data_IF_024687554847
#
_entry.id   IF_024687554847
#
_cell.length_a   1.000
_cell.length_b   1.000
_cell.length_c   1.000
_cell.angle_alpha   90.00
_cell.angle_beta   90.00
_cell.angle_gamma   90.00
#
_symmetry.space_group_name_H-M   'P 1'
#
loop_
_entity.id
_entity.type
_entity.pdbx_description
1 polymer ?
#
# COMPACT_ATOMS: atom_id res chain seq x y z
N UNK A 1 31.40 -24.01 62.59
CA UNK A 1 31.35 -22.58 62.93
C UNK A 1 31.70 -22.04 61.92
N UNK A 2 30.93 -21.34 61.15
CA UNK A 2 31.07 -19.65 60.12
C UNK A 2 30.15 -20.01 59.17
N UNK A 3 28.85 -19.82 58.69
CA UNK A 3 28.11 -19.78 57.93
C UNK A 3 28.56 -17.91 57.32
N UNK A 4 28.98 -18.03 56.18
CA UNK A 4 28.78 -17.14 55.14
C UNK A 4 27.99 -17.30 54.32
N UNK A 5 26.52 -16.77 54.56
CA UNK A 5 25.21 -16.62 53.28
C UNK A 5 25.54 -15.11 53.40
N UNK A 6 26.79 -14.85 52.90
CA UNK A 6 26.74 -13.12 51.90
C UNK A 6 25.99 -13.26 50.44
N UNK A 7 24.43 -13.26 50.32
CA UNK A 7 23.27 -12.93 49.68
C UNK A 7 23.55 -11.44 49.34
N UNK A 8 24.35 -11.52 48.13
CA UNK A 8 24.67 -10.16 47.47
C UNK A 8 23.49 -8.95 47.63
N UNK A 9 23.42 -7.99 48.56
CA UNK A 9 22.19 -7.17 48.65
C UNK A 9 22.84 -5.58 48.32
N UNK A 10 22.17 -5.73 47.06
CA UNK A 10 22.73 -4.38 46.83
C UNK A 10 22.61 -2.92 47.53
N UNK A 11 22.86 -2.35 48.21
CA UNK A 11 22.50 -1.42 49.51
C UNK A 11 21.82 -0.52 49.00
N UNK A 12 21.22 -0.08 47.72
CA UNK A 12 20.56 0.78 47.08
C UNK A 12 19.28 0.83 46.47
N UNK A 13 18.32 -0.82 47.12
CA UNK A 13 17.13 -1.11 45.75
C UNK A 13 16.60 -2.20 46.83
N UNK A 14 15.77 -2.48 47.86
CA UNK A 14 14.46 -3.49 48.08
C UNK A 14 15.31 -4.85 47.47
N UNK A 15 15.53 -5.64 48.86
CA UNK A 15 15.31 -7.09 48.87
C UNK A 15 15.01 -7.93 47.97
N UNK A 16 16.09 -7.91 46.39
CA UNK A 16 15.91 -8.68 46.08
C UNK A 16 17.38 -9.47 45.12
N UNK A 17 17.47 -10.86 45.48
CA UNK A 17 18.76 -11.37 45.25
C UNK A 17 18.82 -11.52 43.56
N UNK A 18 20.44 -11.97 43.04
CA UNK A 18 20.60 -12.48 42.13
C UNK A 18 20.58 -13.36 41.58
N UNK A 19 20.38 -13.79 40.41
CA UNK A 19 20.43 -15.32 39.73
C UNK A 19 21.38 -16.13 39.84
N UNK A 20 22.37 -15.84 40.34
CA UNK A 20 23.46 -16.72 41.16
C UNK A 20 24.47 -16.83 40.10
N UNK A 21 24.68 -16.52 38.54
CA UNK A 21 25.37 -17.00 38.32
C UNK A 21 26.69 -14.91 37.60
N UNK A 22 27.59 -14.68 37.10
CA UNK A 22 27.93 -13.56 36.65
C UNK A 22 29.17 -13.72 35.30
N UNK A 23 28.97 -13.15 34.36
CA UNK A 23 28.92 -13.26 33.30
C UNK A 23 29.78 -12.07 32.78
N UNK A 24 30.99 -11.57 32.84
CA UNK A 24 31.97 -10.72 32.38
C UNK A 24 31.66 -9.47 33.57
N UNK A 25 31.35 -9.30 35.09
CA UNK A 25 31.19 -8.44 35.83
C UNK A 25 29.85 -8.08 35.58
N UNK A 26 28.97 -8.75 34.84
CA UNK A 26 27.32 -8.28 35.20
C UNK A 26 26.92 -9.62 35.69
N UNK A 27 26.02 -9.02 36.67
CA UNK A 27 24.74 -10.28 37.08
C UNK A 27 23.18 -9.92 37.20
N UNK A 28 22.47 -11.03 36.92
CA UNK A 28 21.46 -10.48 36.73
C UNK A 28 19.72 -10.36 37.78
N UNK A 29 19.52 -9.83 37.64
CA UNK A 29 18.35 -9.33 38.90
C UNK A 29 17.22 -10.19 38.92
N UNK A 30 16.63 -11.35 40.11
CA UNK A 30 15.84 -11.98 40.43
C UNK A 30 14.61 -11.59 40.02
N UNK A 31 14.14 -10.40 39.45
CA UNK A 31 12.94 -9.37 39.80
C UNK A 31 11.52 -9.88 39.35
N UNK A 32 10.02 -9.89 39.69
CA UNK A 32 9.18 -10.35 39.53
C UNK A 32 9.09 -9.47 38.58
N UNK A 33 8.29 -10.04 37.06
CA UNK A 33 7.97 -9.16 35.89
C UNK A 33 7.04 -7.70 36.36
N UNK A 34 7.42 -6.74 36.00
CA UNK A 34 6.59 -5.41 36.19
C UNK A 34 4.92 -6.31 35.86
N UNK A 35 3.87 -5.84 36.89
CA UNK A 35 2.70 -6.29 36.73
C UNK A 35 1.79 -5.87 35.36
N UNK A 36 2.01 -3.86 35.32
CA UNK A 36 1.13 -3.77 34.02
C UNK A 36 1.99 -4.21 32.81
N UNK A 37 3.31 -4.56 32.92
CA UNK A 37 3.99 -5.55 31.43
C UNK A 37 2.96 -6.78 31.39
N UNK A 38 2.79 -7.94 32.53
CA UNK A 38 2.00 -8.72 32.24
C UNK A 38 0.33 -7.95 32.47
N UNK A 39 -0.20 -7.19 32.41
CA UNK A 39 -1.82 -7.21 31.80
C UNK A 39 -1.69 -6.26 30.12
N UNK A 40 -0.68 -6.26 30.01
CA UNK A 40 -0.41 -5.52 28.42
C UNK A 40 -0.38 -7.00 27.90
N UNK A 41 0.92 -7.71 27.91
CA UNK A 41 1.18 -9.10 27.28
C UNK A 41 -0.35 -9.66 27.54
N UNK A 42 -1.21 -10.05 28.91
CA UNK A 42 -2.70 -10.96 28.11
C UNK A 42 -3.92 -10.06 27.52
N UNK A 43 -3.28 -8.74 27.82
CA UNK A 43 -4.54 -7.84 27.12
C UNK A 43 -4.16 -8.25 25.01
N UNK A 44 -3.03 -8.19 24.70
CA UNK A 44 -2.58 -8.53 23.24
C UNK A 44 -3.14 -9.89 23.29
N UNK A 45 -2.61 -10.92 24.00
CA UNK A 45 -3.35 -12.50 23.97
C UNK A 45 -4.90 -12.46 23.67
N UNK A 46 -5.90 -11.51 24.53
CA UNK A 46 -7.22 -11.54 24.46
C UNK A 46 -7.31 -11.00 23.00
N UNK A 47 -6.48 -9.69 22.48
CA UNK A 47 -7.08 -9.28 21.62
C UNK A 47 -6.86 -10.33 20.61
N UNK A 48 -5.39 -10.80 20.36
CA UNK A 48 -5.20 -11.67 19.80
C UNK A 48 -6.73 -13.23 18.95
N UNK A 49 -7.16 -13.34 20.10
CA UNK A 49 -8.29 -14.14 20.58
C UNK A 49 -9.21 -13.72 19.25
N UNK A 50 -9.81 -12.88 20.13
CA UNK A 50 -10.67 -11.76 19.59
C UNK A 50 -10.94 -11.97 18.26
N UNK A 51 -9.86 -10.78 17.73
CA UNK A 51 -9.09 -10.70 15.97
C UNK A 51 -9.55 -12.08 15.61
N UNK A 52 -9.46 -13.40 15.91
CA UNK A 52 -9.21 -14.47 15.20
C UNK A 52 -10.57 -14.82 14.86
N UNK A 53 -11.50 -14.83 15.86
CA UNK A 53 -12.98 -14.85 15.69
C UNK A 53 -13.53 -13.95 14.78
N UNK A 54 -13.06 -12.34 14.64
CA UNK A 54 -14.03 -11.58 13.68
C UNK A 54 -12.94 -11.77 12.49
N UNK A 55 -12.26 -11.92 12.20
CA UNK A 55 -11.34 -11.91 10.53
C UNK A 55 -10.66 -13.42 10.24
N UNK A 56 -11.02 -13.65 9.34
CA UNK A 56 -10.04 -14.50 8.56
C UNK A 56 -8.64 -14.98 9.47
N UNK A 57 -8.63 -16.15 9.68
CA UNK A 57 -7.52 -16.30 10.26
C UNK A 57 -6.67 -17.82 10.16
N UNK A 58 -7.20 -18.84 10.38
CA UNK A 58 -6.74 -20.56 10.55
C UNK A 58 -6.96 -20.94 9.46
N UNK A 59 -5.78 -21.19 9.32
CA UNK A 59 -6.17 -22.34 7.97
C UNK A 59 -6.86 -23.17 7.97
N UNK A 60 -7.80 -23.94 7.09
CA UNK A 60 -7.99 -25.71 6.94
C UNK A 60 -7.52 -26.72 6.02
N UNK A 61 -7.40 -27.35 6.09
CA UNK A 61 -7.05 -28.66 4.74
C UNK A 61 -7.88 -28.05 3.72
N UNK A 62 -8.62 -27.19 3.35
CA UNK A 62 -9.37 -26.89 1.87
C UNK A 62 -9.96 -25.27 1.97
N UNK A 63 -9.99 -24.64 3.25
CA UNK A 63 -10.60 -23.61 3.56
C UNK A 63 -9.44 -22.83 4.60
N UNK A 64 -10.27 -21.81 5.44
CA UNK A 64 -10.05 -21.16 6.74
C UNK A 64 -11.31 -20.64 7.12
N UNK A 65 -10.88 -20.21 8.69
CA UNK A 65 -11.88 -19.99 9.18
C UNK A 65 -12.28 -18.51 8.45
N UNK A 66 -13.80 -18.28 8.63
CA UNK A 66 -13.92 -17.01 7.71
C UNK A 66 -14.44 -15.60 9.06
N UNK A 67 -14.24 -15.63 10.00
CA UNK A 67 -14.90 -15.08 11.32
C UNK A 67 -16.48 -14.55 11.15
N UNK A 68 -16.55 -13.80 11.74
CA UNK A 68 -18.21 -13.67 11.97
C UNK A 68 -18.03 -12.47 11.56
N UNK A 69 -17.25 -11.23 11.07
CA UNK A 69 -17.84 -10.01 9.94
C UNK A 69 -17.59 -10.68 8.48
N UNK A 70 -17.57 -11.61 8.25
CA UNK A 70 -17.20 -12.22 6.74
C UNK A 70 -16.67 -11.59 6.07
N UNK A 71 -15.67 -10.56 6.16
CA UNK A 71 -14.30 -9.62 5.88
C UNK A 71 -13.70 -10.61 4.97
N UNK A 72 -13.21 -10.03 3.89
CA UNK A 72 -12.14 -10.52 3.01
C UNK A 72 -11.19 -9.36 2.19
N UNK A 73 -9.58 -9.69 2.39
CA UNK A 73 -9.31 -8.75 1.76
C UNK A 73 -9.89 -8.19 0.08
N UNK A 74 -10.17 -9.43 -0.67
CA UNK A 74 -10.09 -9.55 -2.10
C UNK A 74 -11.73 -9.20 -2.34
N UNK A 75 -12.94 -9.25 -1.36
CA UNK A 75 -14.15 -8.56 -1.68
C UNK A 75 -13.99 -7.37 -1.13
N UNK A 76 -12.97 -6.83 -0.47
CA UNK A 76 -12.69 -5.11 0.15
C UNK A 76 -12.55 -4.57 -1.26
N UNK A 77 -11.22 -5.38 -2.11
CA UNK A 77 -10.93 -4.86 -3.12
C UNK A 77 -11.90 -4.12 -4.61
N UNK A 78 -13.06 -5.69 -4.48
CA UNK A 78 -13.69 -5.17 -5.71
C UNK A 78 -14.42 -4.25 -5.13
N UNK A 79 -15.54 -4.38 -3.84
CA UNK A 79 -16.12 -3.05 -3.32
C UNK A 79 -15.47 -1.80 -3.80
N UNK A 80 -14.33 -1.48 -3.44
CA UNK A 80 -13.77 -0.58 -3.48
C UNK A 80 -13.51 -0.10 -5.15
N UNK A 81 -12.85 -0.93 -5.91
CA UNK A 81 -13.04 -0.71 -7.16
C UNK A 81 -14.84 -0.64 -7.83
N UNK A 82 -15.99 -1.14 -7.36
CA UNK A 82 -16.70 -0.84 -7.69
C UNK A 82 -17.34 0.68 -7.40
N UNK A 83 -17.14 0.79 -6.19
CA UNK A 83 -17.47 2.51 -5.74
C UNK A 83 -17.03 3.00 -6.63
N UNK A 84 -15.52 3.19 -7.19
CA UNK A 84 -15.18 4.20 -8.14
C UNK A 84 -14.80 4.01 -9.48
N UNK A 85 -16.20 2.64 -9.77
CA UNK A 85 -16.89 2.53 -10.93
C UNK A 85 -17.96 3.47 -10.80
N UNK A 86 -19.13 3.30 -10.00
CA UNK A 86 -19.73 4.07 -9.79
C UNK A 86 -19.80 5.63 -9.83
N UNK A 87 -18.65 5.71 -9.00
CA UNK A 87 -18.29 7.32 -9.22
C UNK A 87 -17.66 8.28 -10.81
N UNK A 88 -17.14 7.11 -11.60
CA UNK A 88 -16.32 7.69 -12.59
C UNK A 88 -16.88 6.97 -14.19
N UNK A 89 -17.44 6.35 -13.63
CA UNK A 89 -18.17 5.25 -14.66
C UNK A 89 -19.03 5.98 -15.76
N UNK A 90 -19.87 6.54 -15.15
CA UNK A 90 -20.50 7.77 -16.23
C UNK A 90 -19.75 8.40 -17.37
N UNK A 91 -18.61 9.11 -16.67
CA UNK A 91 -18.22 10.10 -17.33
C UNK A 91 -16.79 9.53 -18.37
N UNK A 92 -16.38 8.33 -17.59
CA UNK A 92 -16.19 6.92 -18.74
C UNK A 92 -16.14 7.04 -19.85
N UNK A 93 -17.82 6.33 -19.45
CA UNK A 93 -18.66 6.01 -20.39
C UNK A 93 -18.65 6.94 -21.96
N UNK A 94 -19.25 7.99 -21.43
CA UNK A 94 -19.18 9.29 -22.34
C UNK A 94 -17.95 9.22 -23.23
N UNK A 95 -16.98 9.46 -22.36
CA UNK A 95 -15.57 9.50 -23.13
C UNK A 95 -15.47 8.65 -24.37
N UNK A 96 -15.46 7.23 -23.97
CA UNK A 96 -15.30 5.98 -24.48
C UNK A 96 -16.52 6.02 -25.69
N UNK A 97 -18.01 6.77 -26.04
CA UNK A 97 -18.47 6.39 -26.59
C UNK A 97 -18.55 7.62 -27.64
N UNK A 98 -17.83 8.69 -27.11
CA UNK A 98 -17.78 10.34 -28.54
C UNK A 98 -16.00 9.67 -29.39
N UNK A 99 -16.21 10.51 -30.10
CA UNK A 99 -14.91 10.43 -31.06
C UNK A 99 -14.30 11.56 -30.47
N UNK A 100 -12.98 11.38 -31.32
CA UNK A 100 -12.14 12.19 -30.34
C UNK A 100 -12.11 13.58 -30.43
N UNK A 101 -12.86 13.97 -31.68
CA UNK A 101 -12.78 15.54 -32.08
C UNK A 101 -14.17 15.98 -31.56
N UNK A 102 -15.47 15.08 -30.85
CA UNK A 102 -16.34 15.47 -29.89
C UNK A 102 -15.68 15.96 -28.41
N UNK A 103 -14.81 14.88 -27.93
CA UNK A 103 -14.61 15.51 -26.69
C UNK A 103 -13.83 16.54 -26.95
N UNK A 104 -13.04 16.80 -27.98
CA UNK A 104 -12.16 18.17 -28.08
C UNK A 104 -12.80 19.00 -28.38
N UNK A 105 -13.74 19.00 -29.03
CA UNK A 105 -15.43 20.39 -28.84
C UNK A 105 -16.03 20.29 -27.67
N UNK A 106 -16.19 19.60 -26.62
CA UNK A 106 -16.72 19.73 -26.09
C UNK A 106 -15.57 19.87 -24.20
N UNK A 107 -16.20 21.03 -23.98
CA UNK A 107 -15.41 21.70 -23.07
C UNK A 107 -15.40 20.28 -21.82
N UNK A 108 -16.59 19.96 -21.32
CA UNK A 108 -16.73 19.15 -19.61
C UNK A 108 -16.01 18.18 -19.67
N UNK A 109 -16.20 17.34 -21.40
CA UNK A 109 -15.38 15.95 -21.67
C UNK A 109 -13.76 16.32 -21.76
N UNK A 110 -13.43 17.34 -22.49
CA UNK A 110 -11.96 18.06 -22.35
C UNK A 110 -11.51 17.72 -21.15
N UNK A 111 -12.43 18.99 -20.26
CA UNK A 111 -11.57 19.12 -18.84
C UNK A 111 -11.22 17.48 -18.21
N UNK A 112 -11.96 16.26 -17.80
CA UNK A 112 -12.50 14.89 -17.77
C UNK A 112 -10.83 14.64 -18.38
N UNK A 113 -11.16 14.42 -19.79
CA UNK A 113 -10.11 13.72 -20.42
C UNK A 113 -8.65 14.39 -20.41
N UNK A 114 -8.71 15.46 -19.81
CA UNK A 114 -7.21 16.11 -19.82
C UNK A 114 -7.08 15.69 -18.07
N UNK A 115 -7.65 15.71 -17.46
CA UNK A 115 -7.61 14.94 -16.32
C UNK A 115 -7.09 13.42 -15.96
N UNK A 116 -7.39 12.79 -16.69
CA UNK A 116 -7.60 11.27 -16.42
C UNK A 116 -6.14 10.99 -17.55
N UNK A 117 -6.40 11.77 -18.63
CA UNK A 117 -4.79 11.75 -19.37
C UNK A 117 -3.62 12.30 -18.67
N UNK A 118 -3.50 12.79 -17.94
CA UNK A 118 -2.26 13.27 -17.07
C UNK A 118 -1.80 12.82 -16.12
N UNK A 119 -2.67 12.18 -15.78
CA UNK A 119 -2.69 10.85 -14.71
C UNK A 119 -1.95 9.42 -14.96
N UNK A 120 -2.84 9.45 -16.78
CA UNK A 120 -2.12 8.03 -17.45
C UNK A 120 -0.97 8.35 -17.70
N UNK A 121 -0.96 10.09 -18.37
CA UNK A 121 0.75 10.44 -18.61
C UNK A 121 1.36 10.10 -17.94
N UNK A 122 1.47 10.64 -16.64
CA UNK A 122 2.18 10.63 -15.54
C UNK A 122 3.14 9.31 -15.03
N UNK A 123 1.89 8.33 -15.06
CA UNK A 123 2.13 6.75 -14.87
C UNK A 123 3.21 5.68 -16.32
N UNK A 124 2.67 5.95 -17.37
CA UNK A 124 2.84 5.47 -18.44
C UNK A 124 3.29 5.85 -19.48
N UNK A 125 3.91 7.03 -19.61
CA UNK A 125 4.41 8.29 -20.87
C UNK A 125 5.54 9.48 -20.22
N UNK A 126 5.80 9.17 -19.07
CA UNK A 126 6.50 10.54 -18.59
C UNK A 126 7.72 9.85 -18.08
N UNK A 127 7.92 8.49 -18.04
CA UNK A 127 9.80 7.90 -17.93
C UNK A 127 10.16 8.05 -19.54
N UNK A 128 9.47 7.94 -20.23
CA UNK A 128 9.92 8.18 -22.19
C UNK A 128 9.67 9.64 -22.88
N UNK A 129 8.97 10.24 -22.30
CA UNK A 129 8.64 11.92 -22.94
C UNK A 129 9.19 12.38 -22.14
N UNK A 130 9.21 12.85 -20.41
CA UNK A 130 9.35 13.94 -19.63
C UNK A 130 8.23 13.62 -18.91
N UNK A 131 8.28 14.60 -17.64
CA UNK A 131 7.36 14.79 -16.81
C UNK A 131 6.19 16.11 -17.43
N UNK A 132 7.07 17.07 -18.48
CA UNK A 132 6.24 17.78 -19.03
C UNK A 132 5.94 17.54 -20.66
N UNK A 133 6.42 16.07 -20.99
CA UNK A 133 6.03 16.06 -22.23
C UNK A 133 7.03 16.14 -23.44
N UNK A 134 8.19 16.88 -22.82
CA UNK A 134 9.27 17.57 -23.51
C UNK A 134 10.25 16.71 -24.41
N UNK A 135 10.40 15.83 -23.86
CA UNK A 135 11.28 14.20 -24.71
C UNK A 135 12.11 14.49 -24.26
N UNK A 136 13.20 13.80 -24.77
CA UNK A 136 15.09 13.74 -24.74
C UNK A 136 15.84 12.78 -25.59
N UNK A 137 17.24 12.87 -25.59
CA UNK A 137 17.55 12.21 -26.94
C UNK A 137 17.10 10.99 -26.84
N UNK A 138 16.53 10.76 -28.27
CA UNK A 138 15.86 8.96 -28.41
C UNK A 138 14.54 9.15 -28.59
N UNK A 139 14.07 10.32 -27.68
CA UNK A 139 12.31 10.08 -27.21
C UNK A 139 11.89 11.58 -27.61
N UNK A 140 10.83 11.63 -28.63
CA UNK A 140 10.17 12.63 -29.20
C UNK A 140 9.42 13.68 -27.50
N UNK A 141 9.72 15.01 -28.57
CA UNK A 141 8.96 16.16 -27.19
C UNK A 141 7.54 15.59 -28.26
N UNK A 142 6.48 16.28 -26.92
CA UNK A 142 5.13 15.65 -27.72
C UNK A 142 4.11 17.34 -27.26
N UNK A 143 4.70 18.11 -26.88
CA UNK A 143 4.50 19.17 -26.46
C UNK A 143 4.90 20.46 -27.92
N UNK A 144 5.41 20.01 -28.65
CA UNK A 144 5.50 21.07 -29.52
C UNK A 144 4.87 20.61 -31.33
N UNK A 145 4.96 21.45 -31.96
CA UNK A 145 3.88 21.19 -33.45
C UNK A 145 4.80 20.19 -34.49
N UNK A 146 5.93 19.37 -34.09
CA UNK A 146 6.54 18.12 -35.02
C UNK A 146 6.28 16.78 -34.89
N UNK A 147 5.33 16.48 -35.67
CA UNK A 147 4.87 14.75 -35.35
C UNK A 147 5.88 14.28 -36.55
N UNK A 148 6.17 13.24 -35.90
CA UNK A 148 7.02 12.26 -36.87
C UNK A 148 5.77 11.34 -37.95
N UNK A 149 4.95 10.74 -36.96
CA UNK A 149 3.66 9.74 -37.73
C UNK A 149 2.21 10.66 -37.31
N UNK A 150 2.70 12.00 -37.79
CA UNK A 150 1.17 12.48 -38.54
C UNK A 150 0.39 13.16 -36.41
N UNK A 151 -0.02 14.47 -36.90
CA UNK A 151 -0.27 14.99 -35.36
C UNK A 151 -2.30 15.37 -35.56
N UNK A 152 -2.45 14.60 -36.43
CA UNK A 152 -3.79 14.17 -36.35
C UNK A 152 -4.37 13.41 -34.76
N UNK A 153 -5.38 13.88 -34.09
CA UNK A 153 -5.94 13.01 -33.56
C UNK A 153 -6.05 11.87 -33.34
N UNK A 154 -6.30 11.50 -34.65
CA UNK A 154 -6.26 9.81 -35.04
C UNK A 154 -4.89 8.94 -35.22
N UNK A 155 -4.18 10.36 -35.88
CA UNK A 155 -2.56 9.35 -35.90
C UNK A 155 -1.83 8.99 -34.77
N UNK A 156 -2.57 9.85 -33.78
CA UNK A 156 -1.68 10.05 -32.49
C UNK A 156 -2.54 8.83 -31.54
N UNK A 157 -3.48 8.75 -31.95
CA UNK A 157 -4.18 7.66 -31.30
C UNK A 157 -3.96 6.11 -31.68
N UNK A 158 -3.90 6.09 -32.97
CA UNK A 158 -3.52 5.00 -33.71
C UNK A 158 -1.95 4.82 -33.20
N UNK A 159 -0.48 5.50 -32.91
CA UNK A 159 0.05 5.64 -32.36
C UNK A 159 0.04 4.62 -30.57
N UNK A 160 -0.35 5.36 -29.99
CA UNK A 160 -0.64 4.94 -28.82
C UNK A 160 -1.32 3.86 -28.85
N UNK A 161 -2.64 3.20 -29.69
CA UNK A 161 -2.88 1.98 -29.76
C UNK A 161 -1.98 1.00 -30.19
N UNK A 162 -1.49 0.91 -31.29
CA UNK A 162 -0.54 0.04 -32.09
C UNK A 162 0.90 0.40 -31.92
N UNK A 163 1.20 0.92 -31.35
CA UNK A 163 3.03 1.95 -31.33
C UNK A 163 3.25 2.05 -32.75
N UNK A 164 4.60 2.31 -32.92
CA UNK A 164 5.62 3.06 -34.74
C UNK A 164 5.86 1.75 -34.97
N UNK A 165 6.35 0.46 -34.82
CA UNK A 165 6.11 -1.03 -35.73
C UNK A 165 5.31 -1.82 -35.66
N UNK A 166 3.93 -1.53 -36.04
CA UNK A 166 2.74 -2.62 -35.78
C UNK A 166 2.43 -3.72 -36.67
N UNK A 167 3.58 -3.63 -38.25
CA UNK A 167 3.32 -3.76 -39.35
C UNK A 167 4.28 -5.14 -39.14
#
# INVERSE_FOLDING_TARGET
MNTKNDNGLDAHKTTVGTTGHEWDGLEELNNPLPRWWLWTFYATIIWALAYWIVYPAIPLATSFTKGVFGWTSREQIVKDLDGLKEIRGPMTAKIEAASLQDIEKTPELLSFARAQGAAAFAVNCSPCHGAGAQGFKGYPNLNDDDWLWGGSLDAIHQTLRHGIRWD
#
